data_IF_900030254554
#
_entry.id   IF_900030254554
#
_cell.length_a   1.000
_cell.length_b   1.000
_cell.length_c   1.000
_cell.angle_alpha   90.00
_cell.angle_beta   90.00
_cell.angle_gamma   90.00
#
_symmetry.space_group_name_H-M   'P 1'
#
loop_
_entity.id
_entity.type
_entity.pdbx_description
1 polymer ?
#
# COMPACT_ATOMS: atom_id res chain seq x y z
N UNK A 1 8.38 -35.45 14.07
CA UNK A 1 8.24 -34.20 13.76
C UNK A 1 9.06 -33.61 12.63
N UNK A 2 8.71 -33.39 11.14
CA UNK A 2 9.43 -32.70 10.65
C UNK A 2 9.20 -31.36 10.66
N UNK A 3 10.57 -30.54 10.55
CA UNK A 3 10.86 -28.98 11.20
C UNK A 3 10.12 -28.28 9.96
N UNK A 4 9.23 -27.22 10.10
CA UNK A 4 8.77 -26.61 8.82
C UNK A 4 10.04 -25.95 8.15
N UNK A 5 9.95 -26.06 6.96
CA UNK A 5 11.11 -25.32 6.14
C UNK A 5 11.09 -24.14 6.39
N UNK A 6 11.78 -23.63 5.80
CA UNK A 6 12.12 -21.45 6.17
C UNK A 6 10.42 -21.09 5.38
N UNK A 7 9.95 -20.68 6.01
CA UNK A 7 9.09 -19.62 5.35
C UNK A 7 9.49 -18.68 4.89
N UNK A 8 9.73 -18.88 3.38
CA UNK A 8 9.96 -17.75 2.48
C UNK A 8 8.77 -16.73 2.54
N UNK A 9 9.94 -15.51 2.96
CA UNK A 9 8.74 -13.83 3.04
C UNK A 9 8.40 -14.08 1.57
N UNK A 10 6.98 -13.67 2.15
CA UNK A 10 6.62 -12.95 0.22
C UNK A 10 7.30 -12.19 -0.80
N UNK A 11 7.85 -12.30 -1.65
CA UNK A 11 8.30 -11.00 -2.58
C UNK A 11 6.66 -9.70 -2.67
N UNK A 12 7.61 -8.44 -2.54
CA UNK A 12 6.82 -7.10 -2.89
C UNK A 12 5.94 -7.66 -3.91
N UNK A 13 6.18 -8.02 -5.13
CA UNK A 13 4.92 -8.11 -5.89
C UNK A 13 4.44 -9.17 -5.71
N UNK A 14 4.42 -10.67 -5.27
CA UNK A 14 3.36 -11.57 -4.36
C UNK A 14 2.79 -10.92 -3.60
N UNK A 15 3.06 -9.90 -2.83
CA UNK A 15 1.80 -9.01 -1.84
C UNK A 15 1.39 -7.91 -2.56
N UNK A 16 1.65 -7.11 -3.51
CA UNK A 16 1.11 -6.43 -4.18
C UNK A 16 -0.33 -7.26 -5.18
N UNK A 17 0.15 -8.48 -5.90
CA UNK A 17 -0.77 -9.38 -5.83
C UNK A 17 -1.83 -9.89 -5.19
N UNK A 18 -1.60 -9.88 -3.99
CA UNK A 18 -2.35 -10.49 -3.22
C UNK A 18 -3.49 -9.58 -2.60
N UNK A 19 -2.76 -8.14 -2.46
CA UNK A 19 -3.85 -7.20 -2.38
C UNK A 19 -4.95 -6.70 -3.59
N UNK A 20 -4.34 -7.15 -4.48
CA UNK A 20 -5.39 -7.23 -5.91
C UNK A 20 -6.33 -8.00 -6.12
N UNK A 21 -5.87 -9.15 -5.93
CA UNK A 21 -7.27 -10.42 -5.38
C UNK A 21 -7.96 -10.16 -4.30
N UNK A 22 -7.15 -9.53 -3.31
CA UNK A 22 -8.48 -9.52 -2.13
C UNK A 22 -8.74 -7.78 -1.61
N UNK A 23 -9.49 -6.83 -1.96
CA UNK A 23 -9.98 -6.05 -1.69
C UNK A 23 -10.35 -4.80 -0.42
N UNK A 24 -10.75 -6.31 0.20
CA UNK A 24 -11.40 -6.12 1.73
C UNK A 24 -10.37 -6.10 2.37
N UNK A 25 -8.93 -7.13 2.37
CA UNK A 25 -7.85 -6.72 3.33
C UNK A 25 -7.00 -5.89 2.58
N UNK A 26 -7.21 -5.71 1.64
CA UNK A 26 -6.27 -4.34 0.98
C UNK A 26 -6.97 -3.10 1.88
N UNK A 27 -8.47 -2.52 1.93
CA UNK A 27 -9.10 -1.64 2.53
C UNK A 27 -8.51 -1.52 3.82
N UNK A 28 -8.77 -2.80 4.29
CA UNK A 28 -8.48 -2.57 5.92
C UNK A 28 -6.65 -1.86 6.28
N UNK A 29 -6.04 -2.65 5.30
CA UNK A 29 -4.26 -2.51 5.52
C UNK A 29 -4.22 -0.97 5.10
N UNK A 30 -5.01 -0.59 4.56
CA UNK A 30 -5.03 0.69 3.63
C UNK A 30 -5.63 2.15 5.11
N UNK A 31 -6.65 1.29 6.01
CA UNK A 31 -7.06 2.07 6.83
C UNK A 31 -5.64 2.17 8.09
N UNK A 32 -5.41 0.83 8.30
CA UNK A 32 -4.42 1.03 9.28
C UNK A 32 -2.99 1.68 9.06
N UNK A 33 -2.48 1.25 7.37
CA UNK A 33 -1.37 2.58 7.36
C UNK A 33 -1.77 3.84 7.39
N UNK A 34 -2.74 4.61 7.50
CA UNK A 34 -3.13 5.89 7.61
C UNK A 34 -3.11 5.82 9.11
N UNK A 35 -3.92 5.49 9.77
CA UNK A 35 -3.13 5.41 11.60
C UNK A 35 -2.05 5.36 11.91
N UNK A 36 -1.42 4.09 11.76
CA UNK A 36 0.72 4.60 12.01
C UNK A 36 1.20 5.15 11.44
N UNK A 37 0.87 5.70 10.19
CA UNK A 37 1.76 6.60 9.64
C UNK A 37 1.56 7.73 9.76
N UNK A 38 -0.02 8.39 9.86
CA UNK A 38 0.00 9.52 11.04
C UNK A 38 0.52 10.17 11.71
N UNK A 39 0.71 8.79 12.76
CA UNK A 39 1.24 9.45 14.00
C UNK A 39 3.11 9.57 13.82
N UNK A 40 3.41 8.85 13.05
CA UNK A 40 4.66 9.16 12.67
C UNK A 40 5.45 10.48 13.56
N UNK A 41 4.19 11.39 12.94
CA UNK A 41 4.89 12.59 13.61
C UNK A 41 5.00 12.88 15.29
N UNK A 42 4.06 12.51 16.01
CA UNK A 42 3.92 12.65 17.79
C UNK A 42 3.98 12.03 17.72
N UNK A 43 3.99 10.29 18.04
CA UNK A 43 4.25 8.84 18.50
C UNK A 43 5.11 7.93 17.99
N UNK A 44 6.50 7.57 18.14
CA UNK A 44 6.75 6.79 17.39
C UNK A 44 6.60 5.36 17.68
N UNK A 45 5.66 4.87 17.44
CA UNK A 45 5.56 3.01 17.55
C UNK A 45 5.84 3.62 15.75
N UNK A 46 7.33 2.69 15.76
CA UNK A 46 7.49 2.70 14.30
C UNK A 46 6.92 1.10 13.71
N UNK A 47 6.08 1.11 12.73
CA UNK A 47 5.58 -0.16 12.52
C UNK A 47 6.74 -1.02 12.26
N UNK A 48 6.57 -2.43 12.05
CA UNK A 48 7.55 -3.25 11.59
C UNK A 48 7.99 -3.15 10.33
N UNK A 49 8.78 -4.04 9.83
CA UNK A 49 9.36 -3.98 8.38
C UNK A 49 8.73 -4.62 7.88
N UNK A 50 7.79 -5.83 7.97
CA UNK A 50 6.91 -6.33 7.47
C UNK A 50 5.43 -5.65 7.28
N UNK A 51 4.98 -5.18 8.40
CA UNK A 51 3.84 -3.86 8.03
C UNK A 51 4.14 -3.14 7.58
N UNK A 52 5.38 -2.20 6.66
CA UNK A 52 5.89 -1.51 6.20
C UNK A 52 5.70 -1.63 5.05
N UNK A 53 6.52 -2.76 4.51
CA UNK A 53 5.95 -4.12 3.15
C UNK A 53 4.41 -3.89 3.24
N UNK A 54 3.68 -4.73 4.02
CA UNK A 54 2.08 -4.62 3.73
C UNK A 54 1.37 -3.01 3.29
N UNK A 55 1.65 -2.10 3.90
CA UNK A 55 1.16 -1.05 3.67
C UNK A 55 1.55 -0.70 2.50
N UNK A 56 2.97 -0.65 1.80
CA UNK A 56 3.47 -0.39 0.88
C UNK A 56 2.68 -0.81 -0.69
N UNK A 57 2.39 -2.44 -0.39
CA UNK A 57 2.05 -3.36 -1.41
C UNK A 57 0.50 -3.17 -1.34
N UNK A 58 -0.33 -3.05 -0.18
CA UNK A 58 -1.59 -2.47 -0.44
C UNK A 58 -2.05 -1.27 -1.19
N UNK A 59 -1.07 0.02 -1.08
CA UNK A 59 -1.15 1.18 -1.69
C UNK A 59 -0.55 1.02 -2.80
N UNK A 60 0.53 0.47 -3.36
CA UNK A 60 0.52 0.10 -4.64
C UNK A 60 -0.32 -0.62 -5.19
N UNK A 61 -1.14 -1.81 -5.07
CA UNK A 61 -2.12 -2.68 -5.16
C UNK A 61 -3.49 -1.42 -5.45
N UNK A 62 -4.01 0.03 -4.94
CA UNK A 62 -4.76 0.42 -4.67
C UNK A 62 -4.47 1.72 -6.42
N UNK A 63 -3.45 1.98 -6.51
CA UNK A 63 -2.70 2.44 -7.58
C UNK A 63 -3.07 1.56 -8.82
N UNK A 64 -2.31 0.68 -8.61
CA UNK A 64 -2.69 -0.27 -10.15
C UNK A 64 -4.40 -0.13 -10.21
N UNK A 65 -4.97 -0.98 -9.26
CA UNK A 65 -6.04 -0.73 -9.88
C UNK A 65 -6.82 0.18 -10.38
N UNK A 66 -6.76 1.45 -9.24
CA UNK A 66 -7.64 2.48 -9.68
C UNK A 66 -7.01 3.03 -10.98
N UNK A 67 -5.99 3.15 -11.91
CA UNK A 67 -5.47 3.31 -13.18
C UNK A 67 -6.07 2.71 -13.77
N UNK A 68 -5.69 1.40 -13.85
CA UNK A 68 -6.93 0.15 -14.67
C UNK A 68 -7.84 0.91 -14.93
N UNK A 69 -9.02 1.19 -13.75
CA UNK A 69 -9.96 1.44 -13.80
C UNK A 69 -10.52 2.37 -14.67
N UNK A 70 -9.50 3.70 -14.42
CA UNK A 70 -9.85 4.74 -15.37
C UNK A 70 -9.19 4.13 -16.82
N UNK A 71 -8.38 4.05 -16.58
CA UNK A 71 -8.11 3.18 -18.38
C UNK A 71 -9.22 2.70 -19.06
N UNK A 72 -9.83 2.01 -18.37
CA UNK A 72 -11.26 1.18 -19.34
C UNK A 72 -12.50 1.98 -19.38
N UNK A 73 -11.97 3.39 -19.11
CA UNK A 73 -13.30 4.51 -19.12
C UNK A 73 -13.71 4.08 -20.79
N UNK A 74 -14.61 3.88 -20.99
CA UNK A 74 -14.93 4.30 -22.74
C UNK A 74 -15.36 5.67 -23.24
N UNK A 75 -16.00 6.37 -21.99
CA UNK A 75 -16.45 8.02 -23.11
C UNK A 75 -15.24 8.82 -21.75
N UNK A 76 -15.55 9.86 -22.73
CA UNK A 76 -14.83 11.02 -22.39
C UNK A 76 -15.79 11.77 -20.98
N UNK A 77 -17.39 11.49 -20.97
CA UNK A 77 -18.21 11.55 -20.03
C UNK A 77 -17.85 11.19 -18.83
N UNK A 78 -17.83 9.61 -18.56
CA UNK A 78 -17.31 8.89 -17.70
C UNK A 78 -16.01 9.40 -17.00
N UNK A 79 -14.90 9.69 -17.75
CA UNK A 79 -13.68 9.59 -17.68
C UNK A 79 -13.80 11.31 -16.66
N UNK A 80 -14.55 12.27 -16.83
CA UNK A 80 -14.60 13.92 -16.35
C UNK A 80 -15.28 13.23 -14.96
N UNK A 81 -16.60 12.52 -15.00
CA UNK A 81 -17.12 12.57 -13.49
C UNK A 81 -16.72 11.78 -12.68
N UNK A 82 -16.04 10.60 -13.06
CA UNK A 82 -14.80 10.32 -11.64
C UNK A 82 -13.68 10.38 -11.78
N UNK A 83 -13.21 11.34 -12.59
CA UNK A 83 -11.97 12.21 -12.60
C UNK A 83 -11.30 12.46 -11.39
N UNK A 84 -12.04 13.21 -10.26
CA UNK A 84 -11.54 13.46 -9.04
C UNK A 84 -11.45 12.57 -8.37
N UNK A 85 -12.89 11.83 -8.50
CA UNK A 85 -12.48 10.17 -7.10
C UNK A 85 -11.29 9.38 -7.62
N UNK A 86 -10.87 9.42 -8.77
CA UNK A 86 -9.79 8.81 -9.24
C UNK A 86 -8.50 9.62 -8.94
N UNK A 87 -8.51 10.15 -9.03
CA UNK A 87 -7.74 11.86 -8.50
C UNK A 87 -7.43 11.64 -7.29
N UNK A 88 -8.44 11.47 -6.11
CA UNK A 88 -8.06 11.56 -4.82
C UNK A 88 -7.57 10.47 -4.42
N UNK A 89 -8.07 9.09 -4.96
CA UNK A 89 -7.50 7.68 -4.45
C UNK A 89 -6.07 7.57 -4.61
N UNK A 90 -5.93 8.05 -5.96
CA UNK A 90 -4.45 8.17 -6.32
C UNK A 90 -3.51 8.76 -5.59
N UNK A 91 -3.72 9.45 -5.38
CA UNK A 91 -2.62 10.63 -4.34
C UNK A 91 -3.00 10.39 -2.68
N UNK A 92 -3.87 9.87 -2.29
CA UNK A 92 -4.02 9.21 -0.58
C UNK A 92 -3.39 8.05 -0.60
N UNK A 93 -3.21 6.70 -2.09
CA UNK A 93 -2.61 5.78 -2.07
C UNK A 93 -0.96 6.54 -2.44
N UNK A 94 -0.85 6.79 -3.55
CA UNK A 94 0.56 7.55 -3.51
C UNK A 94 0.79 8.01 -2.50
N UNK A 95 0.33 8.96 -1.10
CA UNK A 95 1.19 9.25 -0.20
C UNK A 95 1.44 7.79 0.86
N UNK A 96 0.27 7.39 1.31
CA UNK A 96 0.78 6.01 2.13
C UNK A 96 1.77 5.45 1.64
N UNK A 97 1.96 4.94 -0.04
CA UNK A 97 3.02 4.57 -0.04
C UNK A 97 4.34 5.00 0.16
N UNK A 98 4.62 5.99 0.06
CA UNK A 98 5.54 7.08 -0.34
C UNK A 98 6.09 7.71 1.26
N UNK A 99 4.84 7.23 2.40
CA UNK A 99 5.29 7.26 4.04
C UNK A 99 5.58 6.22 3.92
N UNK A 100 5.23 5.12 3.66
CA UNK A 100 5.99 3.30 4.16
C UNK A 100 7.29 3.23 3.58
N UNK A 101 7.55 3.64 2.48
CA UNK A 101 8.85 3.82 1.63
C UNK A 101 10.01 4.92 2.37
N UNK A 102 9.94 5.84 2.76
CA UNK A 102 10.42 6.67 3.80
C UNK A 102 11.22 5.80 5.03
N UNK A 103 9.68 5.35 5.34
CA UNK A 103 9.68 4.60 6.94
C UNK A 103 10.50 3.54 6.66
N UNK A 104 10.68 2.98 5.52
CA UNK A 104 11.92 1.60 5.62
C UNK A 104 12.85 1.80 5.31
N UNK A 105 13.19 3.18 4.79
CA UNK A 105 14.80 3.40 4.56
C UNK A 105 15.30 4.69 5.77
N UNK A 106 14.78 4.90 6.39
CA UNK A 106 15.07 5.58 7.89
C UNK A 106 15.67 4.76 8.44
N UNK A 107 14.68 3.14 9.03
CA UNK A 107 15.14 1.89 9.55
C UNK A 107 16.39 1.34 9.18
N UNK A 108 16.79 0.98 7.86
CA UNK A 108 17.63 0.90 7.50
C UNK A 108 19.15 1.81 7.41
N UNK A 109 18.82 3.11 8.27
CA UNK A 109 20.11 4.19 7.81
C UNK A 109 20.59 3.91 10.10
N UNK A 110 19.28 3.27 10.63
CA UNK A 110 19.71 3.61 11.94
C UNK A 110 20.17 2.08 12.26
N UNK A 111 20.16 1.34 11.81
CA UNK A 111 20.51 -0.17 12.33
C UNK A 111 21.91 -0.49 11.50
N UNK A 112 22.24 0.59 10.58
CA UNK A 112 23.53 -0.13 9.95
C UNK A 112 24.97 0.95 10.98
#
# INVERSE_FOLDING_TARGET
>A
MQRPGPVMEPTREQLVRHYLDNPLSRSLVIGEASECLSWHRSHPMYPSRDSLARYYAAAQAVLVETQGAFNRLETQQARRDLNAEYAKRLSYAGHIKQLALDAMNTRTEVAS
#
